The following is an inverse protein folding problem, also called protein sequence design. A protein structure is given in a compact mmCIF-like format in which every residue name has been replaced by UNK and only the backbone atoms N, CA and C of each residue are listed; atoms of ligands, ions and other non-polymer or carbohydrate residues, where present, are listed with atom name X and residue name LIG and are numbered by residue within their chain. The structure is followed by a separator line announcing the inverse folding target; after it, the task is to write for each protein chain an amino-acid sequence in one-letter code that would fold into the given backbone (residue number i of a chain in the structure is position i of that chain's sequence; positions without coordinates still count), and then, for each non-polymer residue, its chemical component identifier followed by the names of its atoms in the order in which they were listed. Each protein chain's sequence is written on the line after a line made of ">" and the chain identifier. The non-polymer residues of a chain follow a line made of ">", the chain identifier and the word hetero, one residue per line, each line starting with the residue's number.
data_IF_279516332018
#
_entry.id   IF_279516332018
#
_cell.length_a   1.000
_cell.length_b   1.000
_cell.length_c   1.000
_cell.angle_alpha   90.00
_cell.angle_beta   90.00
_cell.angle_gamma   90.00
#
_symmetry.space_group_name_H-M   'P 1'
#
loop_
_entity.id
_entity.type
_entity.pdbx_description
1 polymer ?
#
# COMPACT_ATOMS: atom_id res chain seq x y z
N UNK A 1 -1.55 0.58 37.44
CA UNK A 1 -1.59 0.07 35.83
C UNK A 1 -0.34 0.46 35.43
N UNK A 2 0.38 -0.91 34.93
CA UNK A 2 2.16 -0.99 34.45
C UNK A 2 2.04 -0.49 32.97
N UNK A 3 3.06 -0.16 32.91
CA UNK A 3 3.46 0.75 31.84
C UNK A 3 3.56 -0.56 30.30
N UNK A 4 2.86 -1.65 30.20
CA UNK A 4 3.26 -2.53 29.33
C UNK A 4 1.76 -2.43 28.03
N UNK A 5 0.35 -1.29 28.72
CA UNK A 5 -0.74 -1.39 27.35
C UNK A 5 -1.29 -0.69 26.50
N UNK A 6 0.67 -0.02 25.88
CA UNK A 6 -0.26 0.23 24.35
C UNK A 6 0.66 -0.68 22.99
N UNK A 7 0.39 -2.29 23.57
CA UNK A 7 0.43 -3.13 22.59
C UNK A 7 -0.12 -3.00 21.55
N UNK A 8 -0.28 -2.21 20.79
CA UNK A 8 -1.58 -1.87 19.14
C UNK A 8 -2.24 -3.30 19.17
N UNK A 9 -3.42 -3.73 19.82
CA UNK A 9 -4.01 -5.24 19.62
C UNK A 9 -4.07 -5.53 17.97
N UNK A 10 -3.61 -6.49 17.91
CA UNK A 10 -3.25 -6.99 16.15
C UNK A 10 -4.71 -7.26 15.66
N UNK A 11 -5.46 -6.61 15.54
CA UNK A 11 -6.97 -6.46 15.08
C UNK A 11 -7.26 -6.73 13.61
N UNK A 12 -7.92 -7.28 12.76
CA UNK A 12 -8.15 -7.67 11.81
C UNK A 12 -8.40 -5.98 11.02
N UNK A 13 -9.35 -4.97 11.74
CA UNK A 13 -9.51 -3.74 11.58
C UNK A 13 -8.11 -2.77 11.15
N UNK A 14 -6.99 -3.19 11.57
CA UNK A 14 -5.69 -2.39 11.53
C UNK A 14 -5.50 -3.02 9.98
N UNK A 15 -5.66 -4.26 9.80
CA UNK A 15 -4.96 -5.09 8.10
C UNK A 15 -5.91 -4.41 7.38
N UNK A 16 -7.43 -4.34 7.72
CA UNK A 16 -8.20 -3.44 6.57
C UNK A 16 -8.21 -2.30 6.44
N UNK A 17 -8.12 -1.53 7.56
CA UNK A 17 -8.09 0.05 7.43
C UNK A 17 -6.60 0.57 6.74
N UNK A 18 -5.43 -0.12 6.98
CA UNK A 18 -4.16 0.05 6.50
C UNK A 18 -4.33 -0.36 4.77
N UNK A 19 -5.11 -1.60 4.63
CA UNK A 19 -4.84 -2.01 3.30
C UNK A 19 -5.88 -1.28 2.11
N UNK A 20 -7.07 -0.68 2.77
CA UNK A 20 -8.09 -0.09 2.00
C UNK A 20 -6.85 1.34 1.94
N UNK A 21 -6.41 2.06 2.88
CA UNK A 21 -5.80 3.48 2.63
C UNK A 21 -4.47 3.52 1.58
N UNK A 22 -3.69 2.52 2.18
CA UNK A 22 -2.52 2.66 0.90
C UNK A 22 -3.06 2.21 -0.54
N UNK A 23 -3.96 0.75 -0.67
CA UNK A 23 -5.12 0.36 -1.99
C UNK A 23 -5.59 1.66 -2.38
N UNK A 24 -6.44 2.29 -1.76
CA UNK A 24 -6.60 3.79 -2.46
C UNK A 24 -6.01 4.73 -3.03
N UNK A 25 -4.59 5.30 -2.47
CA UNK A 25 -3.51 5.94 -2.65
C UNK A 25 -3.32 5.60 -3.90
N UNK A 26 -2.70 3.99 -3.86
CA UNK A 26 -1.77 3.24 -5.14
C UNK A 26 -3.21 3.01 -5.62
N UNK A 27 -4.07 2.79 -5.84
CA UNK A 27 -5.20 2.83 -6.83
C UNK A 27 -5.49 3.97 -7.82
N UNK A 28 -5.16 5.35 -7.44
CA UNK A 28 -5.67 6.36 -8.46
C UNK A 28 -3.90 6.44 -8.82
N UNK A 29 -2.93 6.90 -7.93
CA UNK A 29 -1.51 6.72 -8.54
C UNK A 29 -1.23 5.79 -9.70
N UNK A 30 -1.58 4.13 -9.63
CA UNK A 30 -1.41 3.64 -10.50
C UNK A 30 -2.64 3.60 -11.92
N UNK A 31 -3.76 4.15 -12.11
CA UNK A 31 -4.40 4.45 -12.76
C UNK A 31 -4.00 5.49 -13.60
N UNK A 32 -3.33 6.90 -12.95
CA UNK A 32 -2.53 7.93 -13.57
C UNK A 32 -1.17 7.08 -14.75
N UNK A 33 -0.42 6.60 -13.87
CA UNK A 33 0.73 5.65 -14.69
C UNK A 33 0.26 4.98 -15.79
N UNK A 34 -0.60 3.92 -15.93
CA UNK A 34 -1.34 3.31 -16.74
C UNK A 34 -1.76 4.11 -18.44
N UNK A 35 -1.99 5.38 -17.61
CA UNK A 35 -2.91 6.10 -18.53
C UNK A 35 -1.33 6.77 -19.01
N UNK A 36 -0.08 7.33 -18.56
CA UNK A 36 0.68 7.98 -18.92
C UNK A 36 1.75 6.35 -20.11
N UNK A 37 1.73 5.36 -19.34
CA UNK A 37 2.80 4.18 -20.15
C UNK A 37 1.79 3.88 -21.26
N UNK A 38 0.76 3.81 -21.25
CA UNK A 38 -0.44 3.92 -22.51
C UNK A 38 -0.56 4.76 -23.78
N UNK A 39 -0.23 6.13 -23.25
CA UNK A 39 -0.31 7.01 -23.91
C UNK A 39 1.46 7.28 -24.86
N UNK A 40 2.13 6.10 -24.14
CA UNK A 40 4.00 6.70 -24.31
C UNK A 40 3.95 5.23 -25.61
N UNK A 41 3.48 3.95 -24.79
CA UNK A 41 4.08 2.58 -26.05
C UNK A 41 3.01 2.53 -26.81
N UNK A 42 1.81 3.35 -26.82
CA UNK A 42 0.83 3.18 -28.11
C UNK A 42 0.40 1.58 -28.00
N UNK A 43 0.61 0.70 -26.86
CA UNK A 43 0.18 -0.23 -26.59
C UNK A 43 -1.61 -0.94 -26.15
N UNK A 44 -1.84 0.15 -26.11
CA UNK A 44 -3.70 0.13 -25.52
C UNK A 44 -4.17 1.90 -25.14
N UNK A 45 -5.54 2.18 -25.23
CA UNK A 45 -6.22 3.22 -25.19
C UNK A 45 -6.74 2.97 -23.64
N UNK A 46 -5.63 3.47 -22.97
CA UNK A 46 -6.54 3.51 -21.30
C UNK A 46 -6.48 4.96 -20.72
N UNK A 47 -8.11 5.26 -20.98
CA UNK A 47 -8.63 6.29 -20.76
C UNK A 47 -9.91 6.35 -19.94
N UNK A 48 -9.71 6.22 -18.66
CA UNK A 48 -11.60 5.66 -17.96
C UNK A 48 -11.85 7.37 -17.63
N UNK A 49 -13.03 7.58 -17.77
CA UNK A 49 -13.80 8.51 -17.10
C UNK A 49 -14.03 8.37 -15.70
N UNK A 50 -13.92 9.44 -14.92
CA UNK A 50 -14.28 9.80 -13.38
C UNK A 50 -15.66 8.58 -13.21
N UNK A 51 -16.37 7.93 -14.06
CA UNK A 51 -17.61 6.91 -13.60
C UNK A 51 -16.94 5.85 -13.55
N UNK A 52 -16.08 5.50 -14.44
CA UNK A 52 -15.52 4.26 -14.46
C UNK A 52 -14.45 3.95 -13.61
N UNK A 53 -14.02 4.94 -12.92
CA UNK A 53 -12.83 5.19 -12.03
C UNK A 53 -13.19 5.01 -10.92
N UNK A 54 -14.38 5.26 -10.32
CA UNK A 54 -15.48 5.15 -9.45
C UNK A 54 -16.16 3.45 -9.26
N UNK A 55 -16.38 3.33 -10.44
CA UNK A 55 -17.11 1.92 -10.59
C UNK A 55 -16.25 0.58 -10.67
N UNK A 56 -15.06 0.68 -10.99
CA UNK A 56 -13.78 -0.28 -11.12
C UNK A 56 -13.20 -0.40 -9.39
N UNK A 57 -13.43 1.01 -8.87
CA UNK A 57 -12.68 1.24 -7.24
C UNK A 57 -13.60 0.53 -6.70
N UNK A 58 -15.27 0.04 -6.33
CA UNK A 58 -15.72 -0.55 -5.70
C UNK A 58 -15.13 -2.28 -6.06
N UNK A 59 -15.25 -2.47 -7.26
CA UNK A 59 -14.14 -3.93 -7.65
C UNK A 59 -12.76 -3.80 -6.82
N UNK A 60 -11.96 -3.19 -6.79
CA UNK A 60 -10.70 -2.61 -5.95
C UNK A 60 -10.94 -2.62 -4.71
N UNK A 61 -11.89 -2.58 -3.90
CA UNK A 61 -11.87 -2.61 -2.41
C UNK A 61 -12.18 -3.95 -2.46
N UNK A 62 -12.77 -4.46 -2.71
CA UNK A 62 -12.84 -6.16 -2.83
C UNK A 62 -11.82 -6.65 -3.13
N UNK A 63 -11.07 -6.49 -4.22
CA UNK A 63 -9.46 -6.80 -4.34
C UNK A 63 -8.85 -6.56 -2.63
N UNK A 64 -8.74 -5.60 -2.40
CA UNK A 64 -7.84 -5.13 -1.01
C UNK A 64 -8.70 -5.86 -0.31
N UNK A 65 -9.72 -5.87 0.26
CA UNK A 65 -10.33 -6.33 1.21
C UNK A 65 -9.49 -8.27 1.34
N UNK A 66 -9.44 -8.90 0.22
CA UNK A 66 -9.12 -10.11 0.25
C UNK A 66 -7.80 -10.14 0.34
N UNK A 67 -6.82 -9.17 -0.17
CA UNK A 67 -5.69 -8.29 0.09
C UNK A 67 -5.65 -8.85 1.63
N UNK A 68 -6.32 -7.88 2.33
CA UNK A 68 -6.14 -7.62 3.66
C UNK A 68 -6.08 -8.95 4.36
N UNK A 69 -6.99 -9.85 4.42
CA UNK A 69 -6.71 -11.26 4.79
C UNK A 69 -5.75 -11.79 4.31
N UNK A 70 -5.34 -12.24 3.03
CA UNK A 70 -4.49 -13.07 2.79
C UNK A 70 -3.14 -12.82 3.65
N UNK A 71 -2.71 -10.78 3.46
CA UNK A 71 -1.58 -10.28 4.43
C UNK A 71 -1.58 -11.15 5.83
N UNK A 72 -2.74 -10.67 6.23
CA UNK A 72 -2.83 -11.32 7.41
C UNK A 72 -2.64 -13.00 7.94
N UNK A 73 -3.19 -13.68 6.94
CA UNK A 73 -2.74 -15.55 7.37
C UNK A 73 -2.04 -15.63 6.75
N UNK A 74 -0.78 -14.94 5.67
CA UNK A 74 1.08 -15.35 5.26
C UNK A 74 1.01 -14.61 6.97
N UNK A 75 1.38 -13.65 7.57
CA UNK A 75 1.78 -13.22 8.34
C UNK A 75 1.44 -13.45 9.48
N UNK A 76 0.66 -14.37 9.45
CA UNK A 76 0.19 -15.63 10.67
C UNK A 76 0.90 -16.80 10.62
N UNK A 77 0.96 -17.21 9.68
CA UNK A 77 1.90 -18.67 9.22
C UNK A 77 3.74 -18.21 9.33
N UNK A 78 4.36 -17.00 8.80
CA UNK A 78 5.62 -16.73 8.68
C UNK A 78 5.71 -16.16 10.30
N UNK A 79 5.13 -15.96 11.45
CA UNK A 79 5.44 -15.14 12.87
C UNK A 79 4.05 -15.52 13.52
N UNK A 80 3.71 -16.47 13.81
CA UNK A 80 2.54 -17.60 14.71
C UNK A 80 2.70 -17.35 15.73
N UNK A 81 3.71 -16.74 16.25
CA UNK A 81 4.15 -16.51 18.05
C UNK A 81 4.13 -14.42 17.96
N UNK A 82 4.35 -14.12 16.95
CA UNK A 82 4.36 -12.85 16.69
C UNK A 82 5.61 -12.08 17.21
N UNK A 83 6.59 -12.70 17.57
CA UNK A 83 8.01 -12.15 18.11
C UNK A 83 8.24 -11.05 17.47
N UNK A 84 8.47 -11.78 15.93
CA UNK A 84 9.07 -10.84 15.33
C UNK A 84 8.65 -9.27 15.20
N UNK A 85 6.99 -9.29 15.10
CA UNK A 85 6.40 -7.92 15.33
C UNK A 85 6.45 -7.72 16.79
N UNK A 86 6.27 -8.11 18.03
CA UNK A 86 7.01 -7.20 19.60
C UNK A 86 8.58 -6.72 18.78
N UNK A 87 9.20 -7.53 18.43
CA UNK A 87 10.36 -7.13 18.30
C UNK A 87 10.27 -5.49 17.81
N UNK A 88 9.68 -5.45 16.31
CA UNK A 88 9.33 -4.60 15.29
C UNK A 88 8.79 -3.40 16.14
N UNK A 89 8.04 -3.18 17.21
CA UNK A 89 7.15 -3.01 18.03
C UNK A 89 7.76 -2.32 19.23
N UNK A 90 8.38 -3.14 19.66
CA UNK A 90 9.72 -2.55 21.01
C UNK A 90 11.02 -1.38 20.01
N UNK A 91 11.64 -1.82 19.60
CA UNK A 91 12.33 -1.35 18.28
C UNK A 91 11.70 0.15 18.05
N UNK A 92 10.08 -0.14 17.93
CA UNK A 92 9.86 1.27 17.26
C UNK A 92 9.35 2.29 18.83
N UNK A 93 8.98 1.90 19.71
CA UNK A 93 9.04 2.98 20.83
C UNK A 93 10.81 2.89 21.34
N UNK A 94 11.08 2.26 21.00
CA UNK A 94 13.11 2.53 21.31
C UNK A 94 13.49 3.11 20.56
N UNK A 95 13.02 3.89 19.55
CA UNK A 95 13.13 5.02 18.70
C UNK A 95 14.54 4.46 17.56
N UNK A 96 14.63 3.13 17.37
CA UNK A 96 14.91 2.61 16.56
C UNK A 96 14.55 2.58 15.66
N UNK A 97 13.99 3.33 14.95
CA UNK A 97 12.75 3.49 13.92
C UNK A 97 13.79 3.38 12.28
N UNK A 98 14.33 4.31 12.57
CA UNK A 98 15.24 4.46 11.22
C UNK A 98 15.32 3.25 10.12
N UNK A 99 15.80 2.25 10.81
CA UNK A 99 16.35 0.77 10.36
C UNK A 99 14.96 -0.30 9.67
N UNK A 100 14.22 0.18 10.53
CA UNK A 100 12.75 -0.71 10.11
C UNK A 100 11.94 -0.61 10.03
N UNK A 101 11.68 0.79 9.63
CA UNK A 101 9.69 1.47 9.26
C UNK A 101 9.52 0.93 7.70
N UNK A 102 10.64 0.83 7.15
CA UNK A 102 10.03 0.36 5.34
C UNK A 102 11.25 -0.48 5.12
N UNK A 103 10.96 -1.87 5.33
CA UNK A 103 11.95 -2.65 3.75
C UNK A 103 11.87 -1.82 2.98
N UNK A 104 12.76 -1.23 2.27
CA UNK A 104 13.21 -0.80 0.94
C UNK A 104 12.56 -1.31 0.02
N UNK A 105 12.98 -2.84 -0.42
CA UNK A 105 12.68 -3.24 -1.02
C UNK A 105 11.35 -4.10 -0.86
N UNK A 106 10.86 -3.95 0.44
CA UNK A 106 9.03 -4.38 0.58
C UNK A 106 8.35 -3.02 0.20
N UNK A 107 8.08 -1.94 0.43
CA UNK A 107 7.86 -0.82 -0.32
C UNK A 107 8.32 -1.01 -1.94
N UNK A 108 9.07 -1.56 -2.44
CA UNK A 108 9.26 -1.38 -3.54
C UNK A 108 7.94 -2.26 -4.55
N UNK A 109 7.96 -3.86 -4.09
CA UNK A 109 7.35 -4.83 -4.50
C UNK A 109 5.61 -4.62 -4.16
N UNK A 110 5.91 -3.88 -2.90
CA UNK A 110 4.09 -3.44 -2.38
C UNK A 110 3.58 -2.52 -3.91
N UNK A 111 4.31 -1.68 -3.96
CA UNK A 111 4.50 -0.25 -5.03
C UNK A 111 3.88 -0.92 -6.33
N UNK A 112 5.27 -1.74 -6.78
CA UNK A 112 4.52 -2.28 -8.14
C UNK A 112 4.03 -3.24 -8.06
N UNK A 113 3.14 -4.04 -7.43
CA UNK A 113 2.42 -5.15 -7.17
C UNK A 113 0.78 -4.57 -7.28
N UNK A 114 0.62 -3.16 -6.95
CA UNK A 114 -0.37 -2.35 -6.77
C UNK A 114 -0.28 -2.14 -8.15
N UNK A 115 0.26 -1.54 -9.64
CA UNK A 115 0.38 -1.90 -10.45
C UNK A 115 -0.17 -2.98 -11.29
N UNK A 116 0.27 -3.88 -11.03
CA UNK A 116 -0.19 -4.79 -11.79
C UNK A 116 -1.70 -5.87 -10.91
N UNK A 117 -1.81 -5.32 -9.41
CA UNK A 117 -3.57 -5.68 -8.86
C UNK A 117 -4.67 -4.59 -9.78
N UNK A 118 -3.89 -3.30 -9.88
CA UNK A 118 -4.65 -2.37 -10.39
C UNK A 118 -4.83 -2.62 -12.25
N UNK A 119 -4.12 -2.80 -12.46
CA UNK A 119 -4.39 -3.02 -14.30
C UNK A 119 -5.51 -4.93 -14.56
N UNK A 120 -4.86 -5.76 -13.12
CA UNK A 120 -5.76 -6.41 -13.42
C UNK A 120 -7.25 -6.74 -12.89
N UNK A 121 -7.74 -5.29 -11.99
CA UNK A 121 -9.08 -5.35 -11.55
C UNK A 121 -9.37 -4.38 -12.73
N UNK A 122 -8.97 -3.45 -13.61
CA UNK A 122 -9.42 -3.21 -14.76
C UNK A 122 -9.77 -3.97 -16.00
N UNK A 123 -8.92 -4.91 -16.22
CA UNK A 123 -9.14 -5.95 -17.08
C UNK A 123 -10.35 -7.13 -16.61
N UNK A 124 -10.53 -6.92 -15.26
CA UNK A 124 -11.50 -7.95 -14.64
C UNK A 124 -12.81 -7.19 -15.06
N UNK A 125 -12.97 -5.64 -14.58
CA UNK A 125 -14.12 -4.82 -14.75
C UNK A 125 -14.42 -4.65 -16.12
N UNK A 126 -13.35 -4.98 -17.09
CA UNK A 126 -13.95 -4.49 -18.62
C UNK A 126 -14.69 -6.64 -19.01
N UNK A 127 -14.33 -7.42 -18.58
CA UNK A 127 -15.33 -8.54 -18.98
C UNK A 127 -16.40 -8.36 -18.22
N UNK A 128 -16.98 -7.45 -16.81
CA UNK A 128 -18.05 -7.54 -15.94
C UNK A 128 -18.61 -6.40 -16.63
N UNK A 129 -18.68 -5.40 -16.72
CA UNK A 129 -18.94 -3.98 -16.95
C UNK A 129 -18.66 -3.24 -18.11
N UNK A 130 -17.81 -3.62 -18.99
CA UNK A 130 -17.55 -3.36 -20.20
C UNK A 130 -16.86 -1.71 -20.35
N UNK A 131 -16.05 -2.14 -19.23
CA UNK A 131 -15.21 -1.12 -19.09
C UNK A 131 -13.72 -0.99 -20.10
N UNK A 132 -13.81 0.02 -20.85
CA UNK A 132 -12.56 -0.25 -21.86
C UNK A 132 -11.29 -0.36 -21.25
N UNK A 133 -10.77 -1.43 -20.97
CA UNK A 133 -9.34 -1.75 -20.33
C UNK A 133 -8.66 -2.52 -21.68
N UNK A 134 -7.69 -2.18 -22.06
CA UNK A 134 -6.80 -3.35 -23.03
C UNK A 134 -5.86 -2.78 -22.48
N UNK A 135 -4.98 -3.72 -22.04
CA UNK A 135 -3.08 -3.76 -21.87
C UNK A 135 -2.24 -4.75 -22.23
N UNK A 136 -1.26 -3.89 -22.86
CA UNK A 136 -0.37 -4.84 -23.32
C UNK A 136 0.69 -5.10 -21.70
N UNK A 137 1.11 -6.35 -21.75
CA UNK A 137 2.11 -6.77 -20.84
C UNK A 137 3.00 -5.23 -20.56
N UNK A 138 3.94 -4.56 -21.60
CA UNK A 138 4.83 -4.00 -21.24
C UNK A 138 4.49 -2.76 -20.65
N UNK A 139 3.01 -2.25 -20.90
CA UNK A 139 2.80 -0.81 -20.15
C UNK A 139 1.91 -0.92 -19.01
N UNK A 140 1.77 -2.39 -18.55
CA UNK A 140 1.68 -3.18 -17.21
C UNK A 140 2.84 -2.74 -16.31
N UNK A 141 3.99 -3.66 -17.00
CA UNK A 141 5.32 -3.17 -16.09
C UNK A 141 5.82 -1.77 -16.25
N UNK A 142 5.50 -0.77 -17.44
CA UNK A 142 5.82 0.36 -17.20
C UNK A 142 5.27 1.53 -16.15
N UNK A 143 4.02 0.88 -16.28
CA UNK A 143 2.95 1.63 -14.85
C UNK A 143 3.63 1.56 -13.47
N UNK A 144 3.48 -0.08 -13.24
CA UNK A 144 4.10 -0.58 -12.20
C UNK A 144 5.21 -0.23 -11.50
N UNK A 145 6.66 0.26 -13.08
CA UNK A 145 7.62 1.09 -12.57
C UNK A 145 7.28 2.30 -11.98
N UNK A 146 6.33 3.08 -12.65
CA UNK A 146 6.19 4.55 -12.48
C UNK A 146 5.21 4.53 -10.56
N UNK A 147 4.91 3.55 -10.50
CA UNK A 147 3.76 3.38 -9.12
C UNK A 147 4.78 3.33 -8.40
N UNK A 148 6.36 2.63 -8.38
CA UNK A 148 7.42 2.57 -7.42
C UNK A 148 7.59 3.82 -7.04
N UNK A 149 7.99 5.31 -8.23
CA UNK A 149 8.36 6.23 -7.53
C UNK A 149 7.18 6.56 -6.99
N UNK A 150 5.52 6.45 -7.23
CA UNK A 150 4.94 7.05 -6.00
C UNK A 150 5.18 6.47 -5.00
N UNK A 151 5.35 5.56 -5.11
CA UNK A 151 5.71 4.76 -3.40
C UNK A 151 6.72 5.40 -2.65
N UNK A 152 7.86 5.46 -3.10
CA UNK A 152 9.22 6.42 -2.44
C UNK A 152 8.88 7.27 -2.43
N UNK A 153 7.87 8.22 -2.37
CA UNK A 153 7.55 9.79 -2.93
C UNK A 153 6.63 9.47 -1.52
N UNK A 154 5.83 8.65 -1.19
CA UNK A 154 4.87 8.78 -0.21
C UNK A 154 6.03 8.23 1.04
N UNK A 155 6.55 7.26 0.94
CA UNK A 155 7.80 6.65 1.54
C UNK A 155 8.46 7.59 2.51
N UNK A 156 8.85 8.71 1.93
CA UNK A 156 9.41 10.31 2.30
C UNK A 156 8.41 11.14 2.86
N UNK A 157 7.28 11.45 2.48
CA UNK A 157 6.29 11.97 3.05
C UNK A 157 6.11 11.77 4.15
N UNK A 158 5.96 10.76 4.81
CA UNK A 158 5.26 9.86 5.74
C UNK A 158 6.40 9.79 6.67
N UNK A 159 7.92 9.66 6.18
CA UNK A 159 9.18 10.23 6.87
C UNK A 159 9.23 12.00 7.57
N UNK A 160 8.56 12.27 6.80
CA UNK A 160 8.77 13.76 7.14
C UNK A 160 7.79 14.12 7.89
N UNK A 161 6.72 13.67 8.08
CA UNK A 161 5.50 13.54 8.90
C UNK A 161 5.77 13.17 10.08
N UNK A 162 6.77 11.71 10.19
CA UNK A 162 7.46 11.17 11.57
C UNK A 162 8.60 12.21 11.66
N UNK A 163 9.17 13.10 11.41
CA UNK A 163 9.95 13.63 11.69
C UNK A 163 9.67 15.22 12.46
N UNK A 164 8.72 15.92 11.85
CA UNK A 164 7.64 16.83 12.16
C UNK A 164 7.02 16.72 13.56
N UNK A 165 6.37 15.60 13.52
CA UNK A 165 5.51 15.03 15.06
C UNK A 165 6.51 14.79 16.22
N UNK A 166 7.86 14.17 16.06
CA UNK A 166 9.09 14.03 16.81
C UNK A 166 9.39 15.57 17.53
N UNK A 167 9.96 16.39 16.54
CA UNK A 167 10.10 18.06 16.97
C UNK A 167 9.00 18.37 17.46
N UNK A 168 8.20 18.26 17.45
CA UNK A 168 6.78 19.02 17.69
C UNK A 168 6.66 18.31 19.26
N UNK A 169 7.09 17.58 19.82
CA UNK A 169 6.72 17.04 21.10
C UNK A 169 5.66 16.28 21.06
N UNK A 170 4.89 15.95 20.12
CA UNK A 170 4.16 15.15 19.84
C UNK A 170 4.20 13.60 19.76
N UNK A 171 5.28 13.05 19.82
CA UNK A 171 5.70 11.62 19.99
C UNK A 171 5.79 11.25 21.84
N UNK A 172 4.40 9.95 22.41
CA UNK A 172 5.15 9.53 23.01
C UNK A 172 6.92 9.38 23.53
N UNK A 173 7.13 10.02 24.31
CA UNK A 173 8.64 9.70 24.56
C UNK A 173 8.85 8.55 25.94
N UNK A 174 9.24 7.77 25.56
CA UNK A 174 9.73 7.07 26.13
C UNK A 174 10.67 7.46 27.40
N UNK A 175 10.06 7.76 28.41
CA UNK A 175 10.95 7.99 29.66
C UNK A 175 11.72 7.29 29.82
N UNK A 176 13.35 7.23 29.33
CA UNK A 176 14.75 6.74 29.84
C UNK A 176 14.73 6.45 31.34
N UNK A 177 14.31 5.35 32.24
CA UNK A 177 14.46 5.06 33.17
C UNK A 177 16.31 4.14 33.05
#
# INVERSE_FOLDING_TARGET
>A
MTKQQIIQKDTIWVWILVTLMWGSIFHFTSIYALKLASARIGGGSFNPGWEEIFSVYGLFVGVMLATAFVSRFVNHQLDPTGEKRLRRQQAVAEGNREKLFVSFAGSLATSFGFGFLTAGTYLAASSLFGVAANFTLPVVVLASLGNVVAGLIGSVVVGVVFLTLKQMGKFPQTERG
#
